data_IF_181777936488
#
_entry.id   IF_181777936488
#
_cell.length_a   1.000
_cell.length_b   1.000
_cell.length_c   1.000
_cell.angle_alpha   90.00
_cell.angle_beta   90.00
_cell.angle_gamma   90.00
#
_symmetry.space_group_name_H-M   'P 1'
#
loop_
_entity.id
_entity.type
_entity.pdbx_description
1 polymer ?
#
# COMPACT_ATOMS: atom_id res chain seq x y z
N UNK A 1 6.40 -41.32 -32.99
CA UNK A 1 5.99 -40.94 -32.11
C UNK A 1 6.45 -39.41 -31.61
N UNK A 2 5.59 -38.47 -32.42
CA UNK A 2 5.48 -36.51 -32.36
C UNK A 2 4.65 -36.43 -31.49
N UNK A 3 4.76 -36.54 -30.29
CA UNK A 3 4.10 -35.53 -28.86
C UNK A 3 3.98 -34.14 -29.92
N UNK A 4 2.98 -34.15 -30.45
CA UNK A 4 2.55 -32.29 -30.74
C UNK A 4 2.09 -31.84 -29.28
N UNK A 5 3.60 -30.78 -28.68
CA UNK A 5 2.85 -29.84 -27.85
C UNK A 5 1.96 -28.90 -28.46
N UNK A 6 1.00 -29.06 -28.11
CA UNK A 6 -0.28 -27.92 -27.66
C UNK A 6 -0.14 -26.76 -26.96
N UNK A 7 0.63 -25.89 -27.96
CA UNK A 7 0.56 -24.97 -27.04
C UNK A 7 -0.48 -24.21 -26.86
N UNK A 8 -1.09 -23.68 -25.57
CA UNK A 8 -1.55 -23.64 -24.85
C UNK A 8 -2.25 -21.84 -25.44
N UNK A 9 -2.90 -21.53 -26.20
CA UNK A 9 -2.56 -20.40 -27.05
C UNK A 9 -3.47 -19.44 -25.89
N UNK A 10 -2.19 -18.59 -25.08
CA UNK A 10 -3.03 -18.03 -24.10
C UNK A 10 -3.26 -16.57 -24.89
N UNK A 11 -4.68 -16.53 -25.60
CA UNK A 11 -5.28 -15.53 -26.12
C UNK A 11 -4.52 -13.94 -25.84
N UNK A 12 -4.10 -13.36 -26.80
CA UNK A 12 -3.56 -11.82 -26.64
C UNK A 12 -4.44 -11.08 -26.12
N UNK A 13 -4.74 -10.63 -24.99
CA UNK A 13 -5.93 -9.62 -24.42
C UNK A 13 -5.63 -8.46 -25.06
N UNK A 14 -6.53 -7.80 -25.32
CA UNK A 14 -7.03 -6.32 -25.97
C UNK A 14 -5.96 -5.71 -25.12
N UNK A 15 -5.91 -3.93 -25.49
CA UNK A 15 -6.13 -3.05 -24.60
C UNK A 15 -7.47 -2.74 -23.97
N UNK A 16 -8.35 -3.01 -24.42
CA UNK A 16 -9.59 -2.31 -23.82
C UNK A 16 -9.84 -3.43 -22.39
N UNK A 17 -10.09 -4.66 -23.11
CA UNK A 17 -10.03 -5.81 -21.63
C UNK A 17 -9.10 -5.28 -20.48
N UNK A 18 -7.69 -4.84 -20.69
CA UNK A 18 -6.59 -5.08 -19.94
C UNK A 18 -7.27 -3.63 -19.14
N UNK A 19 -7.29 -2.20 -20.20
CA UNK A 19 -7.29 -1.28 -19.42
C UNK A 19 -9.26 -1.31 -18.35
N UNK A 20 -10.04 -2.39 -19.04
CA UNK A 20 -11.07 -2.75 -18.27
C UNK A 20 -10.84 -3.54 -16.57
N UNK A 21 -9.99 -4.35 -16.90
CA UNK A 21 -9.31 -5.05 -15.20
C UNK A 21 -8.73 -4.08 -14.89
N UNK A 22 -7.60 -3.11 -15.08
CA UNK A 22 -7.10 -1.91 -14.37
C UNK A 22 -8.33 -1.08 -13.58
N UNK A 23 -9.43 -0.81 -14.39
CA UNK A 23 -10.10 0.12 -13.72
C UNK A 23 -10.78 -0.83 -12.29
N UNK A 24 -11.40 -2.15 -12.48
CA UNK A 24 -12.17 -3.00 -11.44
C UNK A 24 -10.92 -2.93 -10.22
N UNK A 25 -9.83 -3.26 -10.94
CA UNK A 25 -8.82 -3.09 -9.79
C UNK A 25 -8.84 -2.10 -8.80
N UNK A 26 -8.34 -1.09 -9.71
CA UNK A 26 -8.41 0.65 -9.18
C UNK A 26 -9.34 0.86 -8.06
N UNK A 27 -10.95 0.85 -8.13
CA UNK A 27 -12.37 0.56 -7.78
C UNK A 27 -12.10 -0.01 -6.66
N UNK A 28 -11.91 -1.47 -6.24
CA UNK A 28 -11.80 -2.01 -5.26
C UNK A 28 -10.95 -1.84 -4.58
N UNK A 29 -9.52 -1.05 -4.88
CA UNK A 29 -8.76 -0.33 -4.25
C UNK A 29 -9.08 1.16 -3.54
N UNK A 30 -10.51 1.58 -4.13
CA UNK A 30 -10.47 2.62 -3.48
C UNK A 30 -9.62 3.91 -4.62
N UNK A 31 -9.08 3.53 -5.20
CA UNK A 31 -7.56 4.18 -5.86
C UNK A 31 -7.81 4.88 -6.83
N UNK A 32 -7.88 6.24 -6.97
CA UNK A 32 -7.66 7.38 -8.11
C UNK A 32 -6.38 7.06 -9.03
N UNK A 33 -6.40 7.47 -10.11
CA UNK A 33 -5.10 7.23 -11.43
C UNK A 33 -3.94 8.03 -10.37
N UNK A 34 -4.49 9.36 -9.56
CA UNK A 34 -3.15 9.63 -8.65
C UNK A 34 -2.89 9.21 -7.47
N UNK A 35 -3.47 7.84 -6.68
CA UNK A 35 -3.27 7.40 -5.73
C UNK A 35 -1.95 6.19 -6.24
N UNK A 36 -2.57 5.42 -7.22
CA UNK A 36 -1.71 4.45 -7.81
C UNK A 36 -0.13 5.65 -8.37
N UNK A 37 -0.06 6.76 -9.12
CA UNK A 37 0.74 7.51 -8.80
C UNK A 37 1.48 7.52 -7.31
N UNK A 38 0.93 7.58 -6.95
CA UNK A 38 1.96 8.06 -6.01
C UNK A 38 2.56 6.64 -5.14
N UNK A 39 1.80 5.47 -5.26
CA UNK A 39 2.15 4.12 -5.12
C UNK A 39 3.48 3.95 -5.34
N UNK A 40 3.54 3.95 -6.85
CA UNK A 40 4.63 3.49 -8.36
C UNK A 40 5.88 4.31 -7.53
N UNK A 41 5.48 6.04 -7.19
CA UNK A 41 6.80 6.38 -6.83
C UNK A 41 7.01 5.97 -5.52
N UNK A 42 6.10 5.70 -4.55
CA UNK A 42 6.83 4.98 -3.17
C UNK A 42 7.55 3.83 -3.34
N UNK A 43 7.30 3.09 -4.51
CA UNK A 43 8.02 1.73 -4.92
C UNK A 43 9.48 2.01 -5.83
N UNK A 44 9.82 3.26 -5.91
CA UNK A 44 10.58 4.21 -6.97
C UNK A 44 10.79 3.65 -8.31
N UNK A 45 9.28 3.91 -8.41
CA UNK A 45 9.33 4.67 -10.08
C UNK A 45 10.36 6.23 -10.28
N UNK A 46 11.04 5.99 -10.94
CA UNK A 46 11.77 7.19 -10.73
C UNK A 46 11.47 8.27 -12.07
N UNK A 47 10.11 8.26 -12.87
CA UNK A 47 9.68 8.76 -13.66
C UNK A 47 9.41 10.09 -13.09
N UNK A 48 9.03 11.20 -13.80
CA UNK A 48 8.32 12.09 -13.19
C UNK A 48 6.45 12.14 -13.14
N UNK A 49 6.22 12.34 -12.20
CA UNK A 49 4.74 12.49 -11.67
C UNK A 49 3.65 12.73 -12.53
N UNK A 50 4.02 13.91 -13.64
CA UNK A 50 3.07 13.96 -14.77
C UNK A 50 2.85 12.82 -15.79
N UNK A 51 4.82 12.29 -16.06
CA UNK A 51 4.76 11.09 -17.17
C UNK A 51 4.14 10.15 -16.47
N UNK A 52 4.26 9.52 -15.53
CA UNK A 52 3.46 8.12 -14.77
C UNK A 52 1.63 8.20 -14.60
N UNK A 53 1.65 9.26 -14.71
CA UNK A 53 -0.23 9.87 -14.44
C UNK A 53 -0.52 9.81 -16.05
N UNK A 54 0.00 10.30 -16.74
CA UNK A 54 -0.27 10.31 -17.94
C UNK A 54 -0.49 9.11 -18.68
N UNK A 55 0.60 8.08 -18.67
CA UNK A 55 1.00 7.06 -18.78
C UNK A 55 -0.49 5.90 -18.46
N UNK A 56 -0.81 6.16 -17.03
CA UNK A 56 -2.08 5.72 -16.34
C UNK A 56 -3.53 6.01 -17.10
N UNK A 57 -3.39 7.31 -17.45
CA UNK A 57 -4.66 7.85 -17.83
C UNK A 57 -4.95 7.34 -19.15
N UNK A 58 -4.01 7.13 -20.01
CA UNK A 58 -4.32 6.54 -21.61
C UNK A 58 -4.58 5.30 -21.17
N UNK A 59 -3.50 4.46 -20.56
CA UNK A 59 -4.01 2.78 -20.32
C UNK A 59 -5.15 2.46 -19.76
N UNK A 60 -5.66 3.64 -18.74
CA UNK A 60 -7.52 3.52 -18.24
C UNK A 60 -8.21 3.63 -19.57
N UNK A 61 -7.89 4.56 -20.27
CA UNK A 61 -9.00 5.40 -21.96
C UNK A 61 -8.61 3.94 -22.59
N UNK A 62 -7.60 3.27 -22.53
CA UNK A 62 -7.68 2.11 -23.74
C UNK A 62 -6.85 2.27 -25.01
N UNK A 63 -6.43 3.34 -24.79
CA UNK A 63 -4.84 4.31 -25.68
C UNK A 63 -4.19 3.15 -26.04
N UNK A 64 -3.34 2.49 -24.41
CA UNK A 64 -2.31 1.60 -24.69
C UNK A 64 -2.55 0.97 -23.66
N UNK A 65 -2.18 -0.36 -24.25
CA UNK A 65 -1.80 -1.47 -23.21
C UNK A 65 -1.13 -1.18 -21.76
N UNK A 66 -2.27 -1.44 -20.51
CA UNK A 66 -0.97 -1.46 -19.44
C UNK A 66 -0.12 -2.45 -19.74
N UNK A 67 1.01 -2.07 -18.78
CA UNK A 67 2.46 -2.87 -18.66
C UNK A 67 1.88 -3.98 -18.03
N UNK A 68 2.49 -5.24 -18.42
CA UNK A 68 1.95 -6.36 -17.14
C UNK A 68 2.62 -6.08 -15.83
N UNK A 69 3.60 -5.61 -15.77
CA UNK A 69 4.43 -4.98 -14.36
C UNK A 69 3.50 -4.12 -13.77
N UNK A 70 2.46 -2.84 -14.24
CA UNK A 70 1.70 -2.48 -14.02
C UNK A 70 0.18 -3.68 -13.43
N UNK A 71 -0.17 -4.35 -14.20
CA UNK A 71 -0.84 -5.21 -13.97
C UNK A 71 -0.65 -5.75 -12.65
N UNK A 72 0.34 -6.52 -12.37
CA UNK A 72 0.73 -7.56 -11.47
C UNK A 72 1.14 -6.47 -10.27
N UNK A 73 1.41 -5.15 -10.28
CA UNK A 73 1.90 -4.31 -9.16
C UNK A 73 0.08 -4.03 -8.47
N UNK A 74 -0.85 -3.83 -9.29
CA UNK A 74 -2.25 -3.60 -9.31
C UNK A 74 -3.20 -4.75 -8.45
N UNK A 75 -2.50 -6.06 -9.26
CA UNK A 75 -3.15 -7.28 -8.46
C UNK A 75 -2.86 -7.47 -7.38
N UNK A 76 -1.62 -7.44 -6.86
CA UNK A 76 -0.74 -7.75 -5.54
C UNK A 76 -1.47 -7.06 -4.89
N UNK A 77 -1.43 -5.39 -4.42
CA UNK A 77 -2.20 -4.60 -4.26
C UNK A 77 -4.02 -5.04 -3.78
N UNK A 78 -4.45 -5.28 -4.75
CA UNK A 78 -5.71 -6.12 -4.60
C UNK A 78 -5.66 -7.04 -3.76
N UNK A 79 -4.62 -7.98 -3.62
CA UNK A 79 -4.76 -9.15 -2.85
C UNK A 79 -4.23 -8.63 -1.20
N UNK A 80 -3.42 -7.88 -1.38
CA UNK A 80 -2.88 -7.29 0.10
C UNK A 80 -4.15 -6.25 0.56
N UNK A 81 -5.14 -5.78 -0.11
CA UNK A 81 -6.32 -5.33 0.82
C UNK A 81 -7.37 -6.48 1.39
N UNK A 82 -7.35 -7.25 0.24
CA UNK A 82 -8.17 -8.51 0.50
C UNK A 82 -7.87 -9.48 2.09
N UNK A 83 -6.24 -9.69 2.05
CA UNK A 83 -5.57 -9.97 3.18
C UNK A 83 -6.10 -8.77 4.62
N UNK A 84 -5.65 -7.79 4.54
CA UNK A 84 -5.81 -6.86 5.47
C UNK A 84 -7.60 -6.99 6.02
N UNK A 85 -8.74 -6.58 4.90
CA UNK A 85 -9.76 -6.98 5.25
C UNK A 85 -10.39 -8.39 6.20
N UNK A 86 -9.73 -9.59 5.24
CA UNK A 86 -9.97 -10.74 6.07
C UNK A 86 -9.09 -10.58 7.82
N UNK A 87 -8.61 -9.59 7.93
CA UNK A 87 -7.73 -9.58 9.37
C UNK A 87 -8.60 -8.36 9.84
N UNK A 88 -8.89 -7.39 9.51
CA UNK A 88 -9.55 -6.67 10.39
C UNK A 88 -10.74 -5.66 10.08
N UNK A 89 -11.51 -6.68 9.22
CA UNK A 89 -12.84 -6.47 8.60
C UNK A 89 -13.89 -6.21 10.16
N UNK A 90 -13.76 -6.72 11.18
CA UNK A 90 -14.76 -7.05 12.18
C UNK A 90 -14.31 -6.25 12.95
N UNK A 91 -12.98 -5.65 13.16
CA UNK A 91 -12.56 -4.46 14.12
C UNK A 91 -13.55 -3.29 14.81
N UNK A 92 -14.02 -3.32 15.66
CA UNK A 92 -14.95 -2.46 16.80
C UNK A 92 -14.61 -1.15 16.48
N UNK A 93 -14.94 -0.28 15.86
CA UNK A 93 -14.68 0.79 15.82
C UNK A 93 -15.74 1.98 16.53
N UNK A 94 -15.09 2.76 17.52
CA UNK A 94 -16.17 3.83 18.73
C UNK A 94 -16.00 5.19 17.76
N UNK A 95 -17.28 5.51 17.81
CA UNK A 95 -17.63 7.02 17.33
C UNK A 95 -17.22 7.62 18.96
N UNK A 96 -16.58 9.25 18.39
CA UNK A 96 -16.25 9.90 19.45
C UNK A 96 -17.33 11.48 19.15
N UNK A 97 -17.45 11.81 19.73
CA UNK A 97 -17.99 13.28 19.72
C UNK A 97 -18.42 14.33 18.91
N UNK A 98 -16.82 13.97 18.44
CA UNK A 98 -16.95 14.90 17.25
C UNK A 98 -17.16 14.88 16.18
N UNK A 99 -17.64 13.45 15.90
CA UNK A 99 -18.15 12.59 14.42
C UNK A 99 -16.88 11.55 13.83
N UNK A 100 -15.37 12.00 14.82
CA UNK A 100 -14.56 10.64 14.31
C UNK A 100 -14.50 9.28 14.49
N UNK A 101 -14.07 8.11 14.61
CA UNK A 101 -14.13 7.30 14.71
C UNK A 101 -12.77 6.48 14.62
N UNK A 102 -12.75 6.05 16.22
CA UNK A 102 -11.30 5.26 16.96
C UNK A 102 -11.44 3.95 16.67
N UNK A 103 -10.30 3.36 16.70
CA UNK A 103 -10.03 1.88 17.15
C UNK A 103 -8.18 1.99 17.34
N UNK A 104 -8.07 0.63 18.62
CA UNK A 104 -6.70 0.47 19.32
C UNK A 104 -6.97 -1.04 18.33
N UNK A 105 -5.67 -1.19 17.69
CA UNK A 105 -5.08 -2.79 17.26
C UNK A 105 -3.29 -2.61 18.01
N UNK A 106 -3.61 -3.69 18.74
CA UNK A 106 -2.03 -3.70 19.19
C UNK A 106 -1.41 -2.53 19.82
N UNK A 107 -0.64 -1.88 19.86
CA UNK A 107 0.03 -0.75 19.94
C UNK A 107 -0.37 0.30 19.43
N UNK A 108 -1.07 0.68 18.83
CA UNK A 108 -1.25 1.50 17.52
C UNK A 108 -2.81 1.57 17.66
N UNK A 109 -2.85 3.21 17.57
CA UNK A 109 -4.34 3.96 17.98
C UNK A 109 -4.66 4.18 16.69
N UNK A 110 -5.97 4.24 15.62
CA UNK A 110 -6.23 4.25 14.53
C UNK A 110 -7.50 5.21 14.72
N UNK A 111 -7.09 6.53 14.59
CA UNK A 111 -7.96 7.82 14.13
C UNK A 111 -8.75 8.44 12.77
N UNK A 112 -9.56 8.18 12.29
CA UNK A 112 -10.20 8.51 11.61
C UNK A 112 -11.43 9.45 11.83
N UNK A 113 -10.97 10.78 10.93
CA UNK A 113 -11.36 12.56 11.54
C UNK A 113 -11.99 13.13 10.35
N UNK A 114 -13.87 13.55 10.39
CA UNK A 114 -14.35 13.88 9.04
C UNK A 114 -13.60 15.25 8.42
N UNK A 115 -13.95 15.76 7.56
CA UNK A 115 -13.18 16.73 7.19
C UNK A 115 -14.25 17.42 5.73
N UNK A 116 -14.29 18.63 5.58
CA UNK A 116 -14.68 19.30 4.73
C UNK A 116 -14.99 18.62 3.25
N UNK A 117 -15.99 18.68 2.80
CA UNK A 117 -16.79 18.18 1.63
C UNK A 117 -16.73 16.44 1.61
N UNK A 118 -16.77 15.56 2.51
CA UNK A 118 -17.33 14.93 2.54
C UNK A 118 -15.43 13.90 2.92
N UNK A 119 -15.12 14.38 2.92
CA UNK A 119 -13.40 14.18 2.97
C UNK A 119 -12.88 13.06 4.06
N UNK A 120 -12.32 12.45 3.82
CA UNK A 120 -11.65 11.59 5.50
C UNK A 120 -10.44 11.56 5.62
N UNK A 121 -9.61 11.89 7.08
CA UNK A 121 -8.12 11.86 7.19
C UNK A 121 -8.03 10.65 8.15
N UNK A 122 -7.31 9.93 7.85
CA UNK A 122 -6.68 8.97 8.81
C UNK A 122 -5.54 9.50 9.16
N UNK A 123 -5.39 9.16 10.75
CA UNK A 123 -4.07 9.08 11.85
C UNK A 123 -4.22 7.96 12.18
N UNK A 124 -2.57 7.34 12.17
CA UNK A 124 -2.15 6.47 12.85
C UNK A 124 -1.42 6.92 13.80
N UNK A 125 -1.05 6.50 15.42
CA UNK A 125 -0.25 6.86 16.31
C UNK A 125 0.32 5.30 16.93
N UNK A 126 1.17 4.96 17.06
CA UNK A 126 1.97 4.02 18.38
C UNK A 126 2.09 4.76 19.59
N UNK A 127 2.29 3.56 20.27
CA UNK A 127 2.03 3.93 22.03
C UNK A 127 3.53 5.21 21.91
N UNK A 128 4.30 4.52 21.56
CA UNK A 128 5.80 5.07 21.51
C UNK A 128 5.72 6.50 21.18
N UNK A 129 4.69 7.28 20.28
CA UNK A 129 4.25 8.39 19.64
C UNK A 129 4.69 8.53 18.13
N UNK A 130 5.32 7.22 17.71
CA UNK A 130 5.57 7.53 16.29
C UNK A 130 4.39 7.36 15.73
N UNK A 131 4.31 8.24 14.55
CA UNK A 131 3.20 8.59 13.31
C UNK A 131 3.78 8.54 11.99
N UNK A 132 3.67 7.49 11.14
CA UNK A 132 3.99 7.06 9.63
C UNK A 132 3.09 8.47 8.80
N UNK A 133 3.78 8.72 7.95
CA UNK A 133 3.32 9.80 7.10
C UNK A 133 1.52 9.51 6.39
N UNK A 134 1.20 10.96 6.61
CA UNK A 134 -0.61 11.00 6.72
C UNK A 134 -0.91 10.22 5.30
N UNK A 135 -1.54 9.10 4.81
CA UNK A 135 -2.18 8.83 3.57
C UNK A 135 -3.09 10.43 3.09
N UNK A 136 -2.79 9.82 1.78
CA UNK A 136 -4.07 11.20 1.35
C UNK A 136 -5.44 11.11 1.69
N UNK A 137 -5.89 12.15 1.58
CA UNK A 137 -7.81 12.42 2.17
C UNK A 137 -8.71 10.99 1.37
N UNK A 138 -9.58 10.92 2.25
CA UNK A 138 -10.11 9.35 1.48
C UNK A 138 -12.08 9.91 1.30
N UNK A 139 -12.59 9.55 -0.15
CA UNK A 139 -13.70 10.09 -0.29
C UNK A 139 -14.91 9.19 0.43
N UNK A 140 -15.17 8.33 1.17
CA UNK A 140 -15.50 7.79 2.38
C UNK A 140 -15.32 7.21 3.14
N UNK A 141 -15.86 7.25 4.48
CA UNK A 141 -15.51 6.62 6.01
C UNK A 141 -15.18 5.17 5.56
N UNK A 142 -15.66 4.07 4.61
CA UNK A 142 -14.98 3.32 4.19
C UNK A 142 -13.97 3.33 3.60
N UNK A 143 -13.61 3.88 3.09
CA UNK A 143 -12.24 4.28 2.25
C UNK A 143 -11.38 4.49 3.30
N UNK A 144 -11.94 5.45 4.08
CA UNK A 144 -10.86 6.06 5.83
C UNK A 144 -10.70 4.93 6.04
N UNK A 145 -11.14 3.73 6.59
CA UNK A 145 -11.50 2.46 7.01
C UNK A 145 -10.39 1.48 6.31
N UNK A 146 -10.55 1.01 5.43
CA UNK A 146 -9.59 0.56 4.36
C UNK A 146 -7.93 1.32 4.72
N UNK A 147 -8.00 2.39 4.05
CA UNK A 147 -6.41 3.22 4.16
C UNK A 147 -6.26 2.97 5.22
N UNK A 148 -6.95 2.64 6.34
CA UNK A 148 -6.40 2.97 7.95
C UNK A 148 -5.43 1.88 8.24
N UNK A 149 -6.26 0.71 7.64
CA UNK A 149 -5.20 -0.79 7.92
C UNK A 149 -4.48 -0.97 6.76
N UNK A 150 -4.50 -0.46 5.55
CA UNK A 150 -3.35 -0.42 5.00
C UNK A 150 -1.80 0.38 5.53
N UNK A 151 -2.64 1.64 6.29
CA UNK A 151 -1.37 2.81 6.98
C UNK A 151 -0.65 2.14 8.09
N UNK A 152 -1.86 0.85 9.30
CA UNK A 152 -1.56 0.23 10.14
C UNK A 152 -0.22 -1.09 9.70
N UNK A 153 -0.64 -1.39 8.46
CA UNK A 153 0.43 -2.35 8.18
C UNK A 153 1.92 -2.33 7.65
N UNK A 154 1.68 -0.93 6.82
CA UNK A 154 3.08 -0.52 6.62
C UNK A 154 3.82 0.17 7.79
N UNK A 155 2.66 0.75 9.06
CA UNK A 155 3.83 1.19 10.33
C UNK A 155 4.13 0.16 11.02
N UNK A 156 3.39 -0.97 11.06
CA UNK A 156 3.75 -2.13 11.65
C UNK A 156 5.44 -2.67 10.91
N UNK A 157 5.04 -2.88 9.53
CA UNK A 157 6.56 -3.16 9.01
C UNK A 157 7.72 -2.01 9.04
N UNK A 158 7.38 -0.82 9.11
CA UNK A 158 8.54 0.00 9.08
C UNK A 158 8.93 -0.02 10.70
N UNK A 159 8.39 -0.07 11.55
CA UNK A 159 9.24 -0.45 13.11
C UNK A 159 9.48 -2.06 13.20
N UNK A 160 9.12 -2.80 12.64
CA UNK A 160 9.84 -4.20 12.41
C UNK A 160 11.78 -3.96 11.61
N UNK A 161 11.61 -3.52 10.30
CA UNK A 161 12.68 -2.96 9.69
C UNK A 161 13.67 -1.80 10.45
N UNK A 162 13.01 -1.03 11.02
CA UNK A 162 13.66 -0.73 11.98
C UNK A 162 14.84 -1.17 13.23
N UNK A 163 13.69 -2.09 13.93
CA UNK A 163 13.95 -2.80 14.77
C UNK A 163 15.19 -4.10 14.35
N UNK A 164 15.64 -4.15 12.81
CA UNK A 164 16.49 -4.93 12.29
C UNK A 164 17.69 -4.07 12.19
N UNK A 165 17.57 -3.35 11.89
CA UNK A 165 18.36 -2.55 11.41
C UNK A 165 19.03 -1.71 12.52
N UNK A 166 18.81 -1.44 13.76
CA UNK A 166 19.17 -1.29 15.20
C UNK A 166 19.86 -2.41 15.46
N UNK A 167 19.43 -3.59 15.83
CA UNK A 167 19.68 -4.77 15.87
C UNK A 167 21.52 -5.45 15.17
N UNK A 168 21.16 -4.47 13.32
CA UNK A 168 22.45 -5.53 12.90
C UNK A 168 23.83 -3.96 13.31
N UNK A 169 23.66 -2.64 13.49
CA UNK A 169 24.23 -1.95 13.94
C UNK A 169 24.39 -2.20 14.99
N UNK A 170 24.21 -2.56 16.32
CA UNK A 170 24.46 -2.63 17.57
C UNK A 170 25.92 -4.14 17.47
N UNK A 171 25.04 -4.95 16.72
CA UNK A 171 25.67 -6.34 16.92
C UNK A 171 27.44 -6.08 15.94
N UNK A 172 27.44 -5.31 14.72
CA UNK A 172 28.47 -4.59 13.68
C UNK A 172 29.50 -3.84 15.15
N UNK A 173 28.76 -3.12 16.14
CA UNK A 173 29.67 -2.27 17.16
C UNK A 173 30.20 -3.09 18.14
N UNK A 174 29.39 -4.08 18.50
CA UNK A 174 29.84 -5.21 19.90
C UNK A 174 31.29 -6.42 19.41
N UNK A 175 30.87 -6.26 17.59
CA UNK A 175 32.00 -6.85 16.93
C UNK A 175 33.28 -6.34 17.17
N UNK A 176 32.80 -4.64 16.62
CA UNK A 176 34.86 -3.89 16.28
C UNK A 176 35.03 -3.93 17.96
N UNK A 177 34.14 -3.79 18.45
CA UNK A 177 34.44 -3.57 20.25
C UNK A 177 35.17 -5.06 20.45
N UNK A 178 35.27 -6.34 19.87
CA UNK A 178 36.00 -7.74 20.92
C UNK A 178 37.08 -7.62 19.89
N UNK A 179 36.64 -6.91 18.13
CA UNK A 179 38.26 -7.28 17.19
C UNK A 179 39.48 -6.64 17.73
N UNK A 180 39.28 -5.05 18.92
CA UNK A 180 40.00 -3.95 18.95
C UNK A 180 40.63 -4.69 20.38
N UNK A 181 40.29 -5.72 21.37
CA UNK A 181 40.85 -6.37 22.66
C UNK A 181 41.69 -7.36 22.17
N UNK A 182 42.16 -7.56 20.99
CA UNK A 182 42.95 -8.89 20.54
C UNK A 182 44.28 -9.00 20.23
N UNK A 183 44.79 -7.39 20.17
CA UNK A 183 46.61 -6.55 19.48
C UNK A 183 47.25 -5.67 21.01
N UNK A 184 47.06 -6.47 22.21
CA UNK A 184 47.34 -6.02 22.86
C UNK A 184 48.38 -6.93 24.09
#
# INVERSE_FOLDING_TARGET
>A
MHEEEEVVSISERTATELAQELRVSLDELGWSAAGLMDRMRSLGDYRTAATILRGINRALEGQIKPSGELMALVQQAVRFQRRLLRTYSNTPWSQLGDGSYTTRLEDFTLTITPQSRGRWRVNLIHKDGFSPPFPRWQDSLDAAKRMAFITLDNGQNWLQEYAEQQAREAAEKTAVYRGESSDR
#
